data_IF_626666740185
#
_entry.id   IF_626666740185
#
_cell.length_a   1.000
_cell.length_b   1.000
_cell.length_c   1.000
_cell.angle_alpha   90.00
_cell.angle_beta   90.00
_cell.angle_gamma   90.00
#
_symmetry.space_group_name_H-M   'P 1'
#
loop_
_entity.id
_entity.type
_entity.pdbx_description
1 polymer ?
#
# COMPACT_ATOMS: atom_id res chain seq x y z
N UNK A 1 4.33 -9.57 8.61
CA UNK A 1 5.11 -9.13 7.45
C UNK A 1 6.03 -8.44 7.70
N UNK A 2 7.15 -8.82 7.79
CA UNK A 2 9.20 -8.00 7.84
C UNK A 2 8.86 -6.84 7.13
N UNK A 3 9.01 -6.04 7.82
CA UNK A 3 9.82 -4.88 6.91
C UNK A 3 11.49 -4.46 7.35
N UNK A 4 11.84 -3.92 6.32
CA UNK A 4 13.51 -3.62 6.29
C UNK A 4 13.93 -3.90 7.01
N UNK A 5 13.61 -3.40 8.31
CA UNK A 5 14.41 -3.11 9.35
C UNK A 5 13.80 -2.81 10.95
N UNK A 6 14.39 -3.45 11.94
CA UNK A 6 13.52 -3.07 13.25
C UNK A 6 12.78 -1.84 13.09
N UNK A 7 14.04 -0.77 13.18
CA UNK A 7 13.08 0.92 13.08
C UNK A 7 11.97 1.07 12.41
N UNK A 8 11.82 0.53 11.21
CA UNK A 8 10.89 0.54 10.49
C UNK A 8 9.53 -0.37 11.13
N UNK A 9 9.66 -1.56 11.46
CA UNK A 9 8.69 -1.85 12.37
C UNK A 9 7.95 -1.25 12.97
N UNK A 10 8.92 -0.65 14.14
CA UNK A 10 8.81 -0.15 15.53
C UNK A 10 8.08 1.29 14.85
N UNK A 11 8.43 2.30 14.22
CA UNK A 11 7.90 3.22 14.01
C UNK A 11 6.75 3.12 13.56
N UNK A 12 6.11 2.22 12.72
CA UNK A 12 5.18 1.86 12.00
C UNK A 12 4.27 1.60 13.32
N UNK A 13 4.68 0.45 14.32
CA UNK A 13 3.62 0.00 15.33
C UNK A 13 3.53 1.31 16.19
N UNK A 14 4.31 1.83 16.72
CA UNK A 14 4.55 3.54 17.65
C UNK A 14 3.81 4.59 17.00
N UNK A 15 3.58 4.89 15.59
CA UNK A 15 2.71 5.82 15.06
C UNK A 15 3.57 7.17 15.51
N UNK A 16 4.91 7.57 15.69
CA UNK A 16 5.55 8.75 16.31
C UNK A 16 5.66 9.57 15.73
N UNK A 17 6.09 8.78 14.12
CA UNK A 17 6.43 9.84 13.15
C UNK A 17 5.38 9.68 12.12
N UNK A 18 5.44 10.29 11.09
CA UNK A 18 4.64 10.64 10.34
C UNK A 18 4.37 9.70 8.91
N UNK A 19 4.90 8.29 9.15
CA UNK A 19 5.36 7.17 8.07
C UNK A 19 4.69 6.23 8.34
N UNK A 20 3.98 5.83 6.68
CA UNK A 20 2.93 4.78 7.23
C UNK A 20 3.40 3.87 5.89
N UNK A 21 2.22 2.60 6.57
CA UNK A 21 2.58 1.35 5.47
C UNK A 21 1.16 0.89 4.67
N UNK A 22 0.88 0.93 3.41
CA UNK A 22 -0.43 0.76 3.22
C UNK A 22 -0.21 -0.97 2.53
N UNK A 23 -0.63 -1.93 3.17
CA UNK A 23 -0.55 -3.45 3.02
C UNK A 23 -1.26 -3.91 1.63
N UNK A 24 -2.72 -2.41 1.44
CA UNK A 24 -3.36 -3.37 -0.11
C UNK A 24 -2.12 -3.20 -1.28
N UNK A 25 -1.82 -1.62 -1.52
CA UNK A 25 -0.97 -1.21 -2.48
C UNK A 25 0.57 -1.21 -2.20
N UNK A 26 1.08 -2.16 -1.02
CA UNK A 26 2.32 -2.58 -0.67
C UNK A 26 3.32 -1.35 -1.07
N UNK A 27 2.78 -0.15 -0.23
CA UNK A 27 3.21 1.44 -0.46
C UNK A 27 3.52 1.90 1.01
N UNK A 28 4.67 2.05 0.97
CA UNK A 28 5.26 3.04 2.42
C UNK A 28 5.27 4.88 1.88
N UNK A 29 4.99 5.44 2.93
CA UNK A 29 4.55 6.76 2.73
C UNK A 29 4.99 7.48 3.77
N UNK A 30 5.37 8.79 3.27
CA UNK A 30 5.20 9.92 4.51
C UNK A 30 4.29 10.79 4.35
N UNK A 31 3.53 10.93 5.34
CA UNK A 31 2.18 11.38 5.06
C UNK A 31 2.74 13.42 5.37
N UNK A 32 1.97 14.41 5.04
CA UNK A 32 1.96 15.67 5.19
C UNK A 32 1.53 16.14 6.62
N UNK A 33 2.09 17.03 7.05
CA UNK A 33 1.65 17.55 8.52
C UNK A 33 0.09 18.10 8.31
N UNK A 34 -0.67 17.66 9.33
CA UNK A 34 -1.49 17.69 9.59
C UNK A 34 -2.45 17.34 7.82
N UNK A 35 -2.17 16.25 7.17
CA UNK A 35 -3.27 15.63 6.45
C UNK A 35 -3.17 14.45 6.36
N UNK A 36 -4.12 13.73 6.53
CA UNK A 36 -4.40 12.29 6.75
C UNK A 36 -3.90 11.47 5.15
N UNK A 37 -4.47 12.84 4.05
CA UNK A 37 -4.80 11.94 3.04
C UNK A 37 -3.28 12.41 1.61
N UNK A 38 -2.42 13.49 2.35
CA UNK A 38 -1.88 14.08 1.28
C UNK A 38 -0.35 13.35 2.05
N UNK A 39 0.32 12.53 0.85
CA UNK A 39 1.62 11.72 1.46
C UNK A 39 2.28 11.87 -0.19
N UNK A 40 3.89 11.40 0.39
CA UNK A 40 4.61 11.02 -0.52
C UNK A 40 5.37 9.72 -0.35
N UNK A 41 5.17 9.15 -1.81
CA UNK A 41 5.68 7.35 -1.44
C UNK A 41 7.07 7.14 -1.65
N UNK A 42 7.49 6.40 -0.06
CA UNK A 42 9.07 5.95 0.05
C UNK A 42 9.25 5.04 -0.58
N UNK A 43 10.49 5.40 -1.17
CA UNK A 43 11.45 4.36 -1.98
C UNK A 43 12.65 3.12 -1.26
N UNK A 44 12.64 4.19 -0.35
CA UNK A 44 13.98 3.91 0.37
C UNK A 44 13.78 3.95 1.91
N UNK A 45 14.42 2.96 2.73
CA UNK A 45 14.02 2.91 4.29
C UNK A 45 15.11 4.32 4.79
N UNK A 46 14.45 5.46 5.70
CA UNK A 46 15.12 6.28 6.08
C UNK A 46 16.66 6.01 6.84
N UNK A 47 16.02 4.78 7.58
CA UNK A 47 17.07 4.15 8.79
C UNK A 47 18.14 3.02 8.39
N UNK A 48 17.82 2.07 7.48
CA UNK A 48 18.70 1.08 6.80
C UNK A 48 19.11 1.16 5.58
N UNK A 49 18.41 2.35 4.70
CA UNK A 49 18.83 3.09 3.42
C UNK A 49 18.87 1.82 2.38
N UNK A 50 18.24 0.56 2.66
CA UNK A 50 17.53 -0.33 1.83
C UNK A 50 16.47 0.12 0.61
N UNK A 51 16.42 -0.51 -0.33
CA UNK A 51 15.06 0.36 -1.57
C UNK A 51 14.24 -1.16 -0.79
N UNK A 52 13.01 -0.25 -0.76
CA UNK A 52 12.09 -0.51 -0.40
C UNK A 52 10.89 -1.22 -1.18
N UNK A 53 10.56 -2.49 -1.65
CA UNK A 53 9.18 -3.38 -2.03
C UNK A 53 8.81 -2.12 -2.88
N UNK A 54 8.54 -2.35 -4.27
CA UNK A 54 7.76 -1.32 -5.03
C UNK A 54 6.36 -1.76 -4.63
N UNK A 55 5.92 -0.54 -5.22
CA UNK A 55 4.17 -0.54 -4.82
C UNK A 55 3.57 -1.48 -6.22
N UNK A 56 2.73 -2.34 -5.61
CA UNK A 56 1.78 -2.79 -6.67
C UNK A 56 0.73 -2.31 -7.02
N UNK A 57 0.35 -1.08 -6.71
CA UNK A 57 -0.92 -0.03 -7.25
C UNK A 57 -1.21 -0.68 -8.43
N UNK A 58 -0.44 -0.28 -9.58
CA UNK A 58 -0.93 -0.49 -11.06
C UNK A 58 -1.44 -1.60 -11.36
N UNK A 59 -0.64 -2.62 -10.61
CA UNK A 59 -1.31 -4.24 -11.25
C UNK A 59 -2.29 -4.31 -10.07
N UNK A 60 -3.09 -3.52 -9.37
CA UNK A 60 -4.20 -3.87 -8.88
C UNK A 60 -5.32 -3.38 -9.51
N UNK A 61 -5.41 -2.14 -10.02
CA UNK A 61 -5.87 -2.02 -11.04
C UNK A 61 -6.40 -2.01 -12.32
N UNK A 62 -5.14 -2.78 -12.31
CA UNK A 62 -4.79 -4.03 -13.60
C UNK A 62 -6.00 -5.19 -13.58
N UNK A 63 -5.07 -5.90 -12.72
CA UNK A 63 -6.36 -6.99 -12.19
C UNK A 63 -8.16 -6.89 -12.12
N UNK A 64 -7.72 -5.81 -11.28
CA UNK A 64 -9.42 -5.61 -11.02
C UNK A 64 -10.29 -5.42 -12.95
N UNK A 65 -9.62 -4.66 -13.13
CA UNK A 65 -10.00 -4.34 -14.32
C UNK A 65 -10.28 -5.81 -15.74
N UNK A 66 -9.11 -6.54 -15.37
CA UNK A 66 -9.19 -8.01 -16.30
C UNK A 66 -10.12 -8.46 -16.01
N UNK A 67 -9.74 -8.84 -14.93
CA UNK A 67 -10.60 -10.38 -14.27
C UNK A 67 -12.10 -9.60 -13.84
N UNK A 68 -12.08 -8.83 -13.03
CA UNK A 68 -13.43 -8.38 -12.65
C UNK A 68 -14.24 -7.36 -13.45
N UNK A 69 -13.34 -6.79 -14.36
CA UNK A 69 -14.35 -5.55 -15.48
C UNK A 69 -14.38 -4.45 -14.76
N UNK A 70 -13.62 -3.96 -14.06
CA UNK A 70 -13.77 -2.75 -12.61
C UNK A 70 -12.72 -1.66 -13.27
N UNK A 71 -13.02 -1.05 -14.16
CA UNK A 71 -12.52 -0.13 -15.10
C UNK A 71 -12.32 1.50 -13.89
N UNK A 72 -13.11 1.55 -13.04
CA UNK A 72 -13.02 2.89 -12.09
C UNK A 72 -14.05 2.05 -10.87
N UNK A 73 -12.49 1.62 -10.21
CA UNK A 73 -12.40 0.67 -8.71
C UNK A 73 -12.87 1.77 -7.48
N UNK A 74 -12.33 2.93 -7.66
CA UNK A 74 -12.86 3.71 -6.88
C UNK A 74 -14.14 4.69 -6.97
N UNK A 75 -14.88 4.48 -7.86
CA UNK A 75 -15.68 5.32 -8.06
C UNK A 75 -16.98 4.38 -7.18
N UNK A 76 -17.87 5.54 -7.22
CA UNK A 76 -18.92 5.14 -6.19
C UNK A 76 -20.08 4.11 -6.22
N UNK A 77 -19.82 3.42 -7.62
CA UNK A 77 -20.54 2.31 -7.68
C UNK A 77 -20.18 1.14 -7.69
N UNK A 78 -18.87 1.23 -8.01
CA UNK A 78 -17.72 0.02 -8.69
C UNK A 78 -16.89 -0.31 -7.08
N UNK A 79 -17.04 0.61 -6.51
CA UNK A 79 -16.36 0.31 -4.80
C UNK A 79 -17.00 -1.02 -4.12
N UNK A 80 -18.13 -1.35 -4.45
CA UNK A 80 -19.02 -1.70 -3.89
C UNK A 80 -18.58 -3.33 -4.31
N UNK A 81 -18.27 -2.92 -5.66
CA UNK A 81 -18.04 -4.68 -6.42
C UNK A 81 -16.68 -5.16 -6.18
N UNK A 82 -15.49 -4.82 -5.36
CA UNK A 82 -14.18 -4.66 -5.38
C UNK A 82 -14.22 -5.92 -4.80
N UNK A 83 -13.76 -7.28 -4.90
CA UNK A 83 -13.24 -8.35 -3.69
C UNK A 83 -12.81 -8.09 -2.31
N UNK A 84 -13.25 -8.75 -1.55
CA UNK A 84 -12.48 -8.41 -0.44
C UNK A 84 -10.99 -8.15 0.07
N UNK A 85 -10.43 -9.43 -0.87
CA UNK A 85 -8.82 -9.83 -0.61
C UNK A 85 -8.25 -8.67 -1.34
N UNK A 86 -9.02 -7.58 -2.07
CA UNK A 86 -8.23 -6.19 -2.33
C UNK A 86 -8.17 -5.25 -1.75
N UNK A 87 -8.74 -5.77 -0.66
CA UNK A 87 -8.62 -4.48 0.48
C UNK A 87 -7.55 -4.57 1.67
N UNK A 88 -6.99 -5.71 1.20
CA UNK A 88 -5.82 -6.43 1.99
C UNK A 88 -4.88 -6.56 1.32
N UNK A 89 -3.59 -7.10 1.58
CA UNK A 89 -2.19 -7.83 1.34
C UNK A 89 -2.67 -9.32 0.23
N UNK A 90 -3.80 -9.72 0.64
CA UNK A 90 -3.76 -10.78 0.27
C UNK A 90 -3.69 -11.41 -1.03
N UNK A 91 -4.64 -10.36 -2.19
CA UNK A 91 -5.17 -10.38 -3.36
C UNK A 91 -2.99 -10.59 -3.76
N UNK A 92 -2.09 -9.24 -3.48
CA UNK A 92 -1.13 -9.60 -4.40
C UNK A 92 0.12 -10.82 -3.57
N UNK A 93 -0.19 -11.18 -2.60
CA UNK A 93 0.94 -12.43 -1.74
C UNK A 93 0.07 -13.88 -2.65
N UNK A 94 -0.96 -14.09 -2.84
CA UNK A 94 -1.68 -15.02 -3.50
C UNK A 94 -1.13 -15.07 -4.93
N UNK A 95 -0.88 -14.27 -5.04
CA UNK A 95 -0.62 -13.84 -7.16
C UNK A 95 1.01 -14.15 -7.03
N UNK A 96 1.85 -14.38 -6.19
CA UNK A 96 2.97 -14.07 -6.08
C UNK A 96 4.21 -12.75 -6.30
N UNK A 97 3.42 -11.83 -6.39
CA UNK A 97 3.52 -10.43 -6.81
C UNK A 97 4.22 -9.91 -5.05
#
# INVERSE_FOLDING_TARGET
MKHCCEYMARVLQEKKVNIGYGPCYREYFVSHKNSSTDGNLLLYCPWCAKKLPNSVRDEWFEILEKEYGLDDPWGFEQEKLIPEEFTTDEWWKKRGL
#
